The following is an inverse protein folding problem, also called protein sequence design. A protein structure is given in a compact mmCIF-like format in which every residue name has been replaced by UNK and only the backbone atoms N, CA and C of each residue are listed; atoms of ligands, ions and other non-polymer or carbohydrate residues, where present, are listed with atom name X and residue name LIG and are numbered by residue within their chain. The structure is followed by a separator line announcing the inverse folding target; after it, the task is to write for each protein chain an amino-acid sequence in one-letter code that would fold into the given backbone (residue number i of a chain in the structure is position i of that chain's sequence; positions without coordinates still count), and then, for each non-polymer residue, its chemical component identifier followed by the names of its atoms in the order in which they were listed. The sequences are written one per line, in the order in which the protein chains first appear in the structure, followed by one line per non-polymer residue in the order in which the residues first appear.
data_IF_146261177274
#
_entry.id   IF_146261177274
#
_cell.length_a   1.000
_cell.length_b   1.000
_cell.length_c   1.000
_cell.angle_alpha   90.00
_cell.angle_beta   90.00
_cell.angle_gamma   90.00
#
_symmetry.space_group_name_H-M   'P 1'
#
loop_
_entity.id
_entity.type
_entity.pdbx_description
1 polymer ?
#
# COMPACT_ATOMS: atom_id res chain seq x y z
N UNK A 1 -12.51 -5.81 19.72
CA UNK A 1 -12.82 -5.08 17.98
C UNK A 1 -12.06 -4.11 17.79
N UNK A 2 -12.88 -2.84 18.81
CA UNK A 2 -12.05 -1.72 18.08
C UNK A 2 -10.37 -1.65 18.30
N UNK A 3 -9.77 -2.55 18.62
CA UNK A 3 -8.27 -2.20 18.38
C UNK A 3 -7.94 -3.30 17.11
N UNK A 4 -8.56 -3.64 16.28
CA UNK A 4 -8.33 -4.51 14.76
C UNK A 4 -8.64 -3.43 13.79
N UNK A 5 -9.70 -3.15 14.30
CA UNK A 5 -10.37 -1.31 13.15
C UNK A 5 -9.21 -0.59 13.09
N UNK A 6 -8.58 -0.20 14.33
CA UNK A 6 -7.74 1.10 14.44
C UNK A 6 -6.78 0.63 13.70
N UNK A 7 -5.73 -0.60 13.86
CA UNK A 7 -4.67 -1.29 13.35
C UNK A 7 -5.10 -1.50 11.54
N UNK A 8 -6.20 -1.92 11.59
CA UNK A 8 -6.29 -1.76 9.57
C UNK A 8 -6.26 -0.87 9.24
N UNK A 9 -7.10 0.38 10.12
CA UNK A 9 -6.85 1.80 9.31
C UNK A 9 -5.62 2.28 9.27
N UNK A 10 -4.79 2.00 9.98
CA UNK A 10 -3.36 2.78 10.25
C UNK A 10 -2.44 2.22 8.77
N UNK A 11 -2.48 0.88 8.63
CA UNK A 11 -2.02 -0.09 7.67
C UNK A 11 -2.47 0.48 6.41
N UNK A 12 -3.57 0.42 5.97
CA UNK A 12 -4.47 1.03 4.70
C UNK A 12 -3.37 2.27 4.72
N UNK A 13 -3.82 3.06 5.79
CA UNK A 13 -3.03 5.00 5.50
C UNK A 13 -1.48 4.72 5.11
N UNK A 14 -0.70 3.78 6.05
CA UNK A 14 0.84 3.71 5.32
C UNK A 14 0.63 3.46 4.10
N UNK A 15 0.30 2.28 3.83
CA UNK A 15 0.08 1.26 2.65
C UNK A 15 0.14 2.12 1.34
N UNK A 16 -1.35 3.06 1.37
CA UNK A 16 -1.49 4.43 0.83
C UNK A 16 -0.58 5.48 0.44
N UNK A 17 -0.33 5.31 1.47
CA UNK A 17 1.55 7.04 1.61
C UNK A 17 1.91 6.40 0.61
N UNK A 18 2.59 5.04 0.85
CA UNK A 18 3.94 4.75 0.32
C UNK A 18 3.53 4.01 -0.87
N UNK A 19 2.41 3.98 -1.17
CA UNK A 19 2.14 3.59 -3.13
C UNK A 19 1.84 5.25 -3.31
N UNK A 20 1.31 6.46 -2.88
CA UNK A 20 1.41 7.56 -3.43
C UNK A 20 3.49 8.09 -4.17
N UNK A 21 3.94 7.93 -3.22
CA UNK A 21 5.15 7.76 -3.41
C UNK A 21 6.13 7.31 -4.82
N UNK A 22 5.23 6.60 -5.02
CA UNK A 22 5.93 5.32 -6.22
C UNK A 22 5.72 6.26 -7.31
N UNK A 23 6.65 6.41 -8.01
CA UNK A 23 7.02 7.23 -9.10
C UNK A 23 6.95 5.81 -10.59
N UNK A 24 6.20 6.38 -11.25
CA UNK A 24 6.11 5.33 -12.56
C UNK A 24 6.29 6.07 -13.80
N UNK A 25 7.10 5.23 -14.79
CA UNK A 25 7.93 6.05 -15.56
C UNK A 25 7.62 4.58 -16.88
N UNK A 26 7.05 4.90 -17.89
CA UNK A 26 6.75 4.19 -18.87
C UNK A 26 8.31 4.51 -20.37
N UNK A 27 8.50 3.61 -20.67
CA UNK A 27 8.86 3.80 -22.16
C UNK A 27 8.25 3.43 -23.85
N UNK A 28 7.94 3.34 -24.63
CA UNK A 28 7.52 2.59 -25.27
C UNK A 28 8.74 2.25 -26.07
N UNK A 29 8.61 0.87 -26.88
CA UNK A 29 9.42 0.32 -27.92
C UNK A 29 9.00 -0.67 -28.75
N UNK A 30 9.24 -0.66 -30.08
CA UNK A 30 8.63 -1.48 -30.87
C UNK A 30 9.78 -2.57 -31.26
N UNK A 31 8.73 -4.34 -30.52
CA UNK A 31 9.07 -5.16 -30.90
C UNK A 31 8.89 -6.02 -31.71
N UNK A 32 9.66 -6.50 -32.81
CA UNK A 32 9.22 -7.29 -33.89
C UNK A 32 9.10 -8.66 -33.39
N UNK A 33 8.69 -9.89 -33.65
CA UNK A 33 8.18 -10.92 -33.17
C UNK A 33 9.27 -11.67 -34.38
N UNK A 34 9.99 -12.60 -33.45
CA UNK A 34 10.83 -13.27 -33.78
C UNK A 34 10.21 -14.56 -35.04
N UNK A 35 9.30 -14.86 -34.55
CA UNK A 35 7.88 -16.05 -35.22
C UNK A 35 7.14 -15.16 -36.53
N UNK A 36 7.26 -14.14 -36.12
CA UNK A 36 7.14 -12.85 -37.47
C UNK A 36 6.94 -11.81 -37.33
N UNK A 37 8.10 -11.65 -38.06
CA UNK A 37 8.47 -10.41 -38.06
C UNK A 37 7.82 -8.83 -39.18
N UNK A 38 6.76 -9.25 -39.75
CA UNK A 38 5.76 -8.80 -40.62
C UNK A 38 4.89 -7.84 -39.60
N UNK A 39 4.52 -8.39 -38.05
CA UNK A 39 3.52 -7.95 -37.83
C UNK A 39 4.33 -7.48 -36.42
N UNK A 40 4.76 -6.70 -36.41
CA UNK A 40 5.74 -5.47 -34.68
C UNK A 40 4.85 -5.32 -33.94
N UNK A 41 4.73 -4.84 -32.90
CA UNK A 41 3.97 -4.34 -31.66
C UNK A 41 4.38 -3.29 -30.51
N UNK A 42 4.01 -2.88 -30.00
CA UNK A 42 4.32 -1.71 -29.18
C UNK A 42 4.51 -2.78 -28.15
N UNK A 43 6.10 -2.74 -26.95
CA UNK A 43 6.00 -2.72 -25.64
C UNK A 43 6.63 -1.65 -24.79
N UNK A 44 5.94 -1.79 -23.67
CA UNK A 44 6.34 -0.47 -22.59
C UNK A 44 7.00 -1.37 -21.65
N UNK A 45 7.99 -0.59 -20.94
CA UNK A 45 9.15 -0.58 -20.34
C UNK A 45 8.71 -0.07 -19.13
N UNK A 46 8.42 -0.49 -18.40
CA UNK A 46 7.74 0.43 -16.71
C UNK A 46 9.30 0.15 -15.75
N UNK A 47 9.22 1.63 -15.36
CA UNK A 47 10.13 1.76 -14.24
C UNK A 47 9.28 2.22 -13.00
N UNK A 48 9.73 1.49 -12.41
CA UNK A 48 9.30 2.23 -10.66
C UNK A 48 9.91 2.21 -9.34
N UNK A 49 9.76 3.32 -8.29
CA UNK A 49 11.05 3.91 -8.01
C UNK A 49 10.05 4.22 -6.80
N UNK A 50 10.74 4.17 -5.99
CA UNK A 50 10.14 4.18 -4.37
C UNK A 50 10.43 5.87 -3.62
N UNK A 51 10.02 6.45 -3.59
CA UNK A 51 10.81 7.85 -2.92
C UNK A 51 11.66 7.40 -1.77
N UNK A 52 11.00 6.88 -0.85
CA UNK A 52 11.06 6.27 1.05
C UNK A 52 12.26 6.15 0.90
N UNK A 53 13.60 5.48 0.06
CA UNK A 53 14.79 5.05 0.36
C UNK A 53 16.05 6.07 -0.43
N UNK A 54 15.65 7.44 -0.62
CA UNK A 54 16.50 8.28 -1.55
C UNK A 54 17.28 9.03 -0.32
N UNK A 55 18.15 8.16 0.32
CA UNK A 55 19.54 8.34 1.19
C UNK A 55 20.38 8.70 0.26
N UNK A 56 21.22 9.87 0.02
CA UNK A 56 22.46 10.00 -0.95
C UNK A 56 23.38 8.85 -1.00
N UNK A 57 23.40 7.53 -0.13
CA UNK A 57 24.27 6.27 -0.10
C UNK A 57 23.91 5.24 -0.44
N UNK A 58 22.30 5.49 -1.38
CA UNK A 58 21.85 4.06 -1.43
C UNK A 58 21.72 4.43 -3.01
N UNK A 59 21.44 3.63 -3.97
CA UNK A 59 21.12 2.90 -5.06
C UNK A 59 19.58 3.22 -5.19
N UNK A 60 18.96 4.34 -6.23
CA UNK A 60 17.47 4.60 -6.01
C UNK A 60 17.01 2.92 -6.55
N UNK A 61 16.55 2.45 -5.38
CA UNK A 61 15.95 1.31 -5.38
C UNK A 61 14.54 1.09 -5.99
N UNK A 62 14.43 0.05 -6.93
CA UNK A 62 13.30 0.28 -8.37
C UNK A 62 13.44 -0.71 -9.20
N UNK A 63 11.82 -1.36 -9.35
CA UNK A 63 12.58 -2.60 -10.32
C UNK A 63 11.58 -2.17 -11.79
N UNK A 64 11.76 -3.05 -12.86
CA UNK A 64 11.17 -2.49 -14.19
C UNK A 64 10.24 -4.01 -14.84
N UNK A 65 9.03 -3.76 -15.31
CA UNK A 65 8.29 -4.50 -15.96
C UNK A 65 8.37 -4.20 -17.05
N UNK A 66 7.96 -5.75 -18.52
CA UNK A 66 7.62 -5.12 -19.30
C UNK A 66 6.51 -5.64 -20.07
N UNK A 67 5.78 -5.34 -20.72
CA UNK A 67 4.09 -5.33 -20.56
C UNK A 67 3.95 -4.67 -22.07
N UNK A 68 3.05 -5.21 -22.88
CA UNK A 68 1.84 -4.79 -23.35
C UNK A 68 0.27 -4.23 -23.32
N UNK A 69 -0.10 -3.82 -24.24
CA UNK A 69 -1.57 -3.00 -23.82
C UNK A 69 -2.47 -4.72 -24.08
N UNK A 70 -1.78 -5.63 -24.45
CA UNK A 70 -2.52 -6.90 -24.44
C UNK A 70 -2.83 -8.15 -23.00
N UNK A 71 -1.30 -7.77 -22.64
CA UNK A 71 -1.60 -7.98 -21.08
C UNK A 71 -2.30 -7.47 -19.97
N UNK A 72 -2.08 -5.97 -20.20
CA UNK A 72 -3.24 -5.35 -19.26
C UNK A 72 -4.19 -5.55 -19.33
N UNK A 73 -4.86 -5.68 -20.44
CA UNK A 73 -6.60 -6.25 -21.00
C UNK A 73 -6.84 -7.80 -20.74
N UNK A 74 -5.92 -8.41 -20.76
CA UNK A 74 -6.22 -9.79 -20.32
C UNK A 74 -6.26 -10.05 -18.53
N UNK A 75 -5.19 -9.08 -17.69
CA UNK A 75 -5.67 -8.94 -16.43
C UNK A 75 -7.26 -8.63 -16.03
N UNK A 76 -7.33 -7.23 -16.54
CA UNK A 76 -8.75 -6.28 -16.62
C UNK A 76 -9.81 -7.44 -16.96
N UNK A 77 -10.00 -8.23 -17.99
CA UNK A 77 -11.14 -9.44 -18.31
C UNK A 77 -10.81 -10.20 -17.20
N UNK A 78 -9.53 -10.53 -16.55
CA UNK A 78 -9.72 -11.45 -15.79
C UNK A 78 -10.61 -11.29 -14.46
N UNK A 79 -10.03 -9.94 -14.36
CA UNK A 79 -10.75 -9.35 -12.80
C UNK A 79 -12.45 -9.00 -12.71
N UNK A 80 -12.41 -8.32 -14.05
CA UNK A 80 -14.05 -8.38 -14.44
C UNK A 80 -14.61 -9.54 -14.48
N UNK A 81 -14.07 -10.46 -14.81
CA UNK A 81 -14.96 -11.82 -14.76
C UNK A 81 -15.41 -12.31 -13.97
N UNK A 82 -14.15 -12.23 -12.69
CA UNK A 82 -14.01 -12.91 -11.46
C UNK A 82 -15.25 -11.99 -10.29
N UNK A 83 -15.52 -10.68 -11.13
CA UNK A 83 -15.88 -9.87 -10.34
C UNK A 83 -16.69 -9.91 -9.06
N UNK A 84 -17.72 -10.93 -9.43
CA UNK A 84 -19.37 -11.03 -8.84
C UNK A 84 -18.68 -11.84 -7.58
N UNK A 85 -17.64 -12.70 -7.85
CA UNK A 85 -17.24 -13.35 -7.09
C UNK A 85 -16.53 -12.71 -5.47
N UNK A 86 -15.67 -12.15 -6.08
CA UNK A 86 -14.82 -11.56 -5.13
C UNK A 86 -15.59 -10.13 -4.14
N UNK A 87 -16.48 -9.94 -5.13
CA UNK A 87 -17.41 -8.53 -4.72
C UNK A 87 -18.53 -9.25 -3.45
N UNK A 88 -18.74 -10.33 -3.59
CA UNK A 88 -19.64 -10.90 -2.91
C UNK A 88 -18.87 -11.50 -1.48
N UNK A 89 -17.22 -11.99 -1.61
CA UNK A 89 -16.29 -12.36 -0.78
C UNK A 89 -16.18 -10.95 -0.01
N UNK A 90 -16.17 -9.72 -0.25
CA UNK A 90 -15.84 -8.65 0.60
C UNK A 90 -16.76 -7.88 1.21
N UNK A 91 -17.72 -8.04 0.73
CA UNK A 91 -19.44 -7.58 1.22
C UNK A 91 -19.75 -8.09 2.86
N UNK A 92 -19.52 -9.50 2.59
CA UNK A 92 -19.66 -10.45 3.60
C UNK A 92 -18.92 -10.03 4.65
N UNK A 93 -17.57 -9.05 4.56
CA UNK A 93 -16.42 -8.95 6.05
C UNK A 93 -16.17 -7.72 6.69
N UNK A 94 -17.72 -6.84 5.90
CA UNK A 94 -17.86 -5.57 6.77
C UNK A 94 -17.07 -4.68 6.24
N UNK A 95 -17.19 -3.17 6.78
CA UNK A 95 -17.06 -1.97 6.23
C UNK A 95 -15.62 -1.76 6.37
N UNK A 96 -14.79 -2.43 6.82
CA UNK A 96 -12.94 -2.98 6.42
C UNK A 96 -13.03 -2.93 4.71
N UNK A 97 -13.70 -4.03 3.94
CA UNK A 97 -13.57 -3.90 2.91
C UNK A 97 -13.77 -3.29 1.78
N UNK A 98 -14.82 -2.25 2.50
CA UNK A 98 -15.52 -1.10 1.31
C UNK A 98 -14.52 -0.57 0.45
N UNK A 99 -13.36 -0.10 0.95
CA UNK A 99 -12.24 0.75 -0.11
C UNK A 99 -11.33 -0.34 -0.45
N UNK A 100 -11.05 -1.19 -0.39
CA UNK A 100 -10.70 -2.78 -1.41
C UNK A 100 -11.76 -2.68 -2.33
N UNK A 101 -12.82 -3.06 -2.24
CA UNK A 101 -13.98 -3.12 -3.04
C UNK A 101 -13.96 -1.93 -4.20
N UNK A 102 -14.12 -0.64 -3.35
CA UNK A 102 -13.84 0.48 -4.49
C UNK A 102 -12.81 0.48 -5.49
N UNK A 103 -11.51 0.38 -4.81
CA UNK A 103 -10.43 0.09 -5.50
C UNK A 103 -10.30 -1.12 -6.68
N UNK A 104 -10.96 -2.07 -6.59
CA UNK A 104 -10.76 -3.34 -7.33
C UNK A 104 -11.98 -3.59 -8.24
N UNK A 105 -13.23 -2.51 -7.92
CA UNK A 105 -14.05 -2.08 -9.18
C UNK A 105 -13.94 -1.08 -9.99
N UNK A 106 -12.92 -0.26 -9.46
CA UNK A 106 -12.10 0.98 -10.17
C UNK A 106 -11.30 0.31 -11.09
N UNK A 107 -10.07 -1.02 -10.54
CA UNK A 107 -9.76 -1.63 -11.67
C UNK A 107 -10.49 -3.15 -12.81
N UNK A 108 -11.45 -3.15 -12.37
CA UNK A 108 -12.33 -3.68 -13.12
C UNK A 108 -13.10 -3.03 -14.01
N UNK A 109 -13.15 -1.72 -13.90
CA UNK A 109 -14.28 -0.70 -14.24
C UNK A 109 -13.99 -0.27 -15.90
N UNK A 110 -15.10 0.62 -16.00
CA UNK A 110 -14.76 0.88 -16.98
C UNK A 110 -13.75 1.82 -17.63
N UNK A 111 -12.97 2.41 -16.51
CA UNK A 111 -11.70 3.54 -16.14
C UNK A 111 -10.37 2.85 -17.39
N UNK A 112 -10.63 1.79 -17.77
CA UNK A 112 -9.49 0.70 -18.34
C UNK A 112 -9.22 1.70 -20.03
N UNK A 113 -7.98 1.60 -20.52
CA UNK A 113 -7.89 1.94 -21.37
C UNK A 113 -8.60 1.42 -22.55
N UNK A 114 -9.11 1.91 -23.94
CA UNK A 114 -10.08 1.54 -25.08
C UNK A 114 -9.14 0.86 -25.94
N UNK A 115 -9.78 -0.44 -26.62
CA UNK A 115 -8.74 -1.33 -27.75
C UNK A 115 -8.84 -0.26 -29.09
N UNK A 116 -7.56 0.26 -29.44
CA UNK A 116 -7.77 0.28 -31.17
C UNK A 116 -7.74 -0.60 -31.80
N UNK A 117 -8.23 -1.09 -32.91
CA UNK A 117 -8.20 -2.10 -34.07
C UNK A 117 -7.51 -1.91 -35.00
N UNK A 118 -6.27 -1.20 -35.49
CA UNK A 118 -5.82 -0.97 -36.02
C UNK A 118 -4.01 -1.06 -35.76
N UNK A 119 -3.00 -0.53 -36.61
CA UNK A 119 -1.77 -0.11 -35.91
C UNK A 119 -1.65 0.70 -35.40
N UNK A 120 -0.60 0.75 -34.42
CA UNK A 120 -0.12 1.65 -33.29
C UNK A 120 0.30 3.31 -33.75
N UNK A 121 -0.60 3.78 -34.09
CA UNK A 121 0.32 5.82 -34.40
C UNK A 121 1.07 6.18 -33.34
N UNK A 122 2.02 7.08 -33.58
CA UNK A 122 2.76 7.82 -32.22
C UNK A 122 1.73 8.65 -31.75
N UNK A 123 0.13 8.91 -31.85
CA UNK A 123 -0.71 9.21 -30.87
C UNK A 123 -1.77 8.30 -29.91
N UNK A 124 -1.46 6.92 -30.76
CA UNK A 124 -2.30 6.08 -29.86
C UNK A 124 -1.20 5.15 -28.89
N UNK A 125 0.02 5.42 -29.15
CA UNK A 125 1.22 5.05 -28.10
C UNK A 125 1.27 6.42 -26.91
N UNK A 126 1.11 7.69 -27.22
CA UNK A 126 1.58 8.37 -26.31
C UNK A 126 0.35 8.71 -25.44
N UNK A 127 -1.05 7.90 -25.98
CA UNK A 127 -2.84 7.56 -25.06
C UNK A 127 -2.08 7.28 -24.25
N UNK A 128 -1.79 5.50 -24.45
CA UNK A 128 -1.90 4.16 -23.87
C UNK A 128 -0.73 4.35 -22.66
N UNK A 129 0.45 4.99 -23.24
CA UNK A 129 1.39 5.04 -22.22
C UNK A 129 0.96 5.86 -21.03
N UNK A 130 0.22 6.60 -21.35
CA UNK A 130 -0.16 7.75 -19.95
C UNK A 130 -1.21 6.45 -19.08
N UNK A 131 -2.67 6.49 -20.13
CA UNK A 131 -3.70 5.48 -19.48
C UNK A 131 -3.29 4.38 -18.82
N UNK A 132 -2.44 3.37 -19.42
CA UNK A 132 -1.24 2.45 -18.79
C UNK A 132 -0.54 2.76 -17.15
N UNK A 133 0.46 3.73 -17.36
CA UNK A 133 0.36 4.16 -16.26
C UNK A 133 -0.51 4.75 -14.90
N UNK A 134 -1.30 5.43 -14.91
CA UNK A 134 -2.70 5.26 -14.21
C UNK A 134 -3.15 3.60 -13.67
N UNK A 135 -3.51 3.22 -14.83
CA UNK A 135 -3.53 1.93 -14.53
C UNK A 135 -3.42 1.36 -14.13
N UNK A 136 -1.48 1.16 -13.76
CA UNK A 136 -0.77 0.56 -12.61
C UNK A 136 -0.76 1.30 -11.59
N UNK A 137 -0.67 2.17 -11.68
CA UNK A 137 -0.94 2.92 -10.40
C UNK A 137 -2.42 2.15 -9.13
N UNK A 138 -3.89 2.25 -10.39
CA UNK A 138 -4.61 1.62 -9.46
C UNK A 138 -4.53 -0.20 -9.09
N UNK A 139 -3.56 -0.13 -9.96
CA UNK A 139 -2.93 -1.70 -9.61
C UNK A 139 -2.13 -1.99 -8.27
N UNK A 140 -1.34 -0.83 -8.02
CA UNK A 140 -0.47 -0.80 -6.68
C UNK A 140 -1.27 -0.75 -5.54
N UNK A 141 -2.28 0.19 -6.04
CA UNK A 141 -3.08 0.94 -4.43
C UNK A 141 -4.27 -1.07 -4.33
N UNK A 142 -4.48 -1.63 -4.95
CA UNK A 142 -5.27 -2.96 -4.97
C UNK A 142 -4.22 -3.66 -4.19
N UNK A 143 -3.25 -3.75 -4.74
CA UNK A 143 -2.22 -4.86 -4.29
C UNK A 143 -1.99 -4.76 -2.72
N UNK A 144 -1.54 -3.42 -2.66
CA UNK A 144 -1.11 -2.52 -1.00
C UNK A 144 -2.43 -3.06 -0.27
N UNK A 145 -3.80 -2.38 -0.73
CA UNK A 145 -4.91 -3.01 0.36
C UNK A 145 -5.36 -4.26 0.74
N UNK A 146 -5.00 -5.22 -0.43
CA UNK A 146 -5.31 -6.46 -0.57
C UNK A 146 -4.27 -7.46 0.59
N UNK A 147 -3.36 -6.98 0.52
CA UNK A 147 -2.25 -7.01 0.83
C UNK A 147 -2.44 -7.06 2.65
N UNK A 148 -2.86 -5.41 2.98
CA UNK A 148 -3.17 -5.58 4.58
C UNK A 148 -4.22 -6.65 5.00
N UNK A 149 -5.51 -6.15 3.95
CA UNK A 149 -6.64 -7.19 4.38
C UNK A 149 -6.28 -8.88 4.61
N UNK A 150 -5.09 -9.48 3.88
CA UNK A 150 -4.78 -10.78 4.17
C UNK A 150 -3.70 -10.83 4.98
N UNK A 151 -3.22 -9.96 5.50
CA UNK A 151 -1.73 -9.87 6.72
C UNK A 151 -2.79 -9.52 7.64
N UNK A 152 -3.81 -9.47 8.35
CA UNK A 152 -4.88 -9.16 9.53
C UNK A 152 -5.62 -9.89 10.35
N UNK A 153 -4.92 -11.31 10.67
CA UNK A 153 -5.50 -11.90 11.23
C UNK A 153 -6.65 -11.85 12.28
N UNK A 154 -7.81 -11.97 12.38
CA UNK A 154 -8.59 -11.21 13.09
C UNK A 154 -9.94 -10.15 12.50
N UNK A 155 -9.62 -9.77 11.47
CA UNK A 155 -10.40 -9.09 10.73
C UNK A 155 -11.60 -9.75 9.98
N UNK A 156 -11.07 -10.96 9.54
CA UNK A 156 -12.07 -12.36 8.41
C UNK A 156 -13.86 -12.86 10.02
N UNK A 157 -14.53 -12.60 9.58
CA UNK A 157 -15.68 -12.80 10.55
C UNK A 157 -16.28 -14.40 9.74
N UNK A 158 -15.82 -15.96 10.65
CA UNK A 158 -16.31 -17.19 9.86
C UNK A 158 -15.70 -18.41 9.46
N UNK A 159 -16.36 -18.19 8.95
CA UNK A 159 -15.36 -20.85 8.28
C UNK A 159 -15.61 -20.14 6.68
N UNK A 160 -14.18 -19.81 6.31
CA UNK A 160 -13.26 -19.14 5.29
C UNK A 160 -12.44 -19.27 4.07
N UNK A 161 -12.57 -21.09 3.73
CA UNK A 161 -11.61 -21.56 2.77
C UNK A 161 -12.31 -20.43 1.37
N UNK A 162 -13.21 -20.58 1.04
CA UNK A 162 -13.36 -20.20 -0.34
C UNK A 162 -13.47 -18.77 -0.02
N UNK A 163 -13.85 -17.62 0.39
CA UNK A 163 -13.82 -16.32 0.42
C UNK A 163 -12.25 -15.73 0.44
N UNK A 164 -11.81 -16.30 1.08
CA UNK A 164 -9.97 -15.80 1.39
C UNK A 164 -9.29 -16.61 0.15
N UNK A 165 -9.73 -17.54 -0.29
CA UNK A 165 -9.04 -18.01 -1.53
C UNK A 165 -9.71 -17.02 -2.91
N UNK A 166 -10.89 -16.65 -2.67
CA UNK A 166 -11.03 -15.49 -3.86
C UNK A 166 -10.00 -14.61 -3.81
N UNK A 167 -10.11 -13.62 -3.01
CA UNK A 167 -9.27 -12.18 -2.54
C UNK A 167 -8.05 -12.44 -2.95
N UNK A 168 -7.54 -14.21 -2.17
CA UNK A 168 -5.91 -14.50 -2.24
C UNK A 168 -5.97 -14.54 -4.06
N UNK A 169 -6.54 -14.70 -4.96
CA UNK A 169 -6.59 -15.07 -6.40
C UNK A 169 -6.28 -14.10 -6.83
N UNK A 170 -7.09 -12.95 -6.46
CA UNK A 170 -7.29 -11.20 -7.04
C UNK A 170 -5.75 -11.09 -6.69
N UNK A 171 -5.70 -11.28 -5.07
CA UNK A 171 -4.00 -10.46 -4.98
C UNK A 171 -2.92 -10.92 -5.85
N UNK A 172 -2.76 -12.82 -6.19
CA UNK A 172 -1.28 -13.04 -6.44
C UNK A 172 -1.50 -13.02 -7.66
N UNK A 173 -2.50 -12.45 -8.41
CA UNK A 173 -3.13 -12.25 -10.07
C UNK A 173 -2.46 -10.59 -10.30
N UNK A 174 -2.46 -9.77 -9.04
CA UNK A 174 -2.42 -8.95 -9.45
C UNK A 174 -0.45 -9.00 -8.96
N UNK A 175 -0.37 -8.91 -7.90
CA UNK A 175 1.31 -9.45 -7.66
C UNK A 175 1.94 -10.04 -8.91
N UNK A 176 1.88 -11.36 -9.66
CA UNK A 176 2.10 -12.08 -11.01
C UNK A 176 2.22 -10.68 -11.85
N UNK A 177 1.28 -10.07 -11.95
CA UNK A 177 1.39 -8.96 -12.93
C UNK A 177 2.25 -7.78 -12.94
N UNK A 178 2.30 -7.27 -12.01
CA UNK A 178 3.20 -6.41 -11.12
C UNK A 178 4.84 -6.86 -11.22
N UNK A 179 4.65 -8.18 -11.04
CA UNK A 179 6.22 -8.73 -11.33
C UNK A 179 6.82 -8.02 -9.22
N UNK A 180 6.32 -8.17 -8.98
CA UNK A 180 6.81 -7.68 -7.07
C UNK A 180 8.09 -8.23 -7.17
N UNK A 181 8.95 -7.60 -6.66
CA UNK A 181 10.02 -8.40 -6.20
C UNK A 181 10.12 -8.70 -5.03
N UNK A 182 10.82 -10.16 -4.45
CA UNK A 182 10.78 -10.43 -3.03
C UNK A 182 11.26 -9.57 -1.77
N UNK A 183 12.50 -8.58 -2.14
CA UNK A 183 13.12 -7.32 -1.43
C UNK A 183 11.48 -6.66 -1.17
N UNK A 184 10.91 -6.08 -2.13
CA UNK A 184 9.96 -5.27 -2.00
C UNK A 184 9.05 -6.20 -0.50
N UNK A 185 8.47 -7.30 -1.33
CA UNK A 185 7.57 -8.04 -0.57
C UNK A 185 8.28 -8.10 1.31
N UNK A 186 9.14 -8.24 1.57
CA UNK A 186 9.93 -8.34 2.52
C UNK A 186 10.22 -6.49 3.29
N UNK A 187 10.59 -5.67 2.86
CA UNK A 187 9.76 -4.28 3.17
C UNK A 187 8.69 -4.34 3.40
N UNK A 188 8.28 -4.16 2.25
CA UNK A 188 6.36 -4.31 3.22
C UNK A 188 5.72 -5.29 4.32
N UNK A 189 6.24 -6.12 4.25
CA UNK A 189 5.89 -7.17 5.76
C UNK A 189 6.55 -6.56 7.10
N UNK A 190 7.98 -6.10 6.56
CA UNK A 190 8.85 -5.64 7.93
C UNK A 190 7.81 -4.29 8.50
N UNK A 191 7.03 -3.37 7.54
CA UNK A 191 6.53 -2.66 7.69
C UNK A 191 4.84 -2.82 8.07
N UNK A 192 4.46 -3.49 7.62
CA UNK A 192 3.62 -4.51 8.36
C UNK A 192 3.87 -4.60 9.39
N UNK A 193 4.46 -5.43 10.23
CA UNK A 193 4.79 -5.97 11.37
C UNK A 193 4.84 -5.07 12.52
N UNK A 194 5.53 -3.54 12.02
CA UNK A 194 6.06 -2.73 12.88
C UNK A 194 4.41 -1.52 13.09
N UNK A 195 3.97 -1.19 12.05
CA UNK A 195 2.56 -0.68 12.32
C UNK A 195 1.36 -1.09 13.24
N UNK A 196 1.43 -2.86 13.22
CA UNK A 196 0.72 -3.76 14.01
C UNK A 196 0.98 -3.52 15.46
N UNK A 197 2.27 -3.41 15.27
CA UNK A 197 3.07 -3.09 17.00
C UNK A 197 2.54 -2.06 17.51
N UNK A 198 1.75 -0.75 16.68
CA UNK A 198 1.14 0.03 17.24
C UNK A 198 0.12 0.02 18.09
N UNK A 199 0.00 0.80 19.01
CA UNK A 199 -0.84 0.76 20.49
C UNK A 199 -1.47 1.89 20.17
N UNK A 200 -3.51 1.72 20.66
CA UNK A 200 -3.47 3.62 20.86
C UNK A 200 -3.83 4.24 22.23
N UNK A 201 -3.02 5.16 21.64
CA UNK A 201 -2.77 6.46 22.94
C UNK A 201 -4.26 6.38 24.10
N UNK A 202 -4.78 5.90 24.93
CA UNK A 202 -6.10 6.33 26.01
C UNK A 202 -6.03 7.76 26.74
N UNK A 203 -6.54 8.25 25.89
CA UNK A 203 -6.81 9.91 26.54
C UNK A 203 -7.79 9.74 27.68
N UNK A 204 -7.37 9.99 28.98
CA UNK A 204 -7.99 10.22 29.74
C UNK A 204 -8.61 11.84 29.75
N UNK A 205 -9.82 12.16 29.41
CA UNK A 205 -10.51 13.23 29.05
C UNK A 205 -10.13 14.04 30.54
N UNK A 206 -10.15 13.87 31.62
CA UNK A 206 -9.32 14.24 33.08
C UNK A 206 -8.37 14.87 33.66
N UNK A 207 -7.10 13.79 32.31
CA UNK A 207 -5.62 13.90 32.87
C UNK A 207 -5.18 14.98 32.07
N UNK A 208 -4.55 16.07 32.26
CA UNK A 208 -3.82 16.84 31.50
C UNK A 208 -2.62 16.06 31.19
N UNK A 209 -2.26 15.39 30.13
CA UNK A 209 -1.31 14.56 30.07
C UNK A 209 -0.75 15.39 29.06
N UNK A 210 0.55 16.27 29.91
CA UNK A 210 1.77 16.77 29.36
C UNK A 210 1.71 15.89 28.19
N UNK A 211 1.64 16.31 26.42
CA UNK A 211 1.69 15.34 25.47
C UNK A 211 3.31 15.85 25.29
N UNK A 212 3.89 14.42 25.47
CA UNK A 212 5.24 14.74 25.14
C UNK A 212 4.98 14.74 23.80
N UNK A 213 6.10 16.14 23.87
CA UNK A 213 6.14 16.73 22.32
C UNK A 213 6.46 15.93 21.21
N UNK A 214 6.19 15.86 20.28
CA UNK A 214 6.53 15.07 19.44
C UNK A 214 7.96 14.90 18.82
N UNK A 215 9.17 14.59 18.81
CA UNK A 215 9.97 14.78 18.71
C UNK A 215 10.56 14.63 17.35
N UNK A 216 9.87 13.99 16.49
CA UNK A 216 10.27 13.80 14.56
C UNK A 216 9.41 14.82 14.18
N UNK A 217 8.37 15.84 14.65
CA UNK A 217 7.79 16.81 14.05
C UNK A 217 8.02 18.43 14.47
N UNK A 218 8.61 18.24 16.13
CA UNK A 218 9.25 18.90 16.85
C UNK A 218 7.82 20.05 17.69
N UNK A 219 6.63 19.53 17.08
CA UNK A 219 5.49 20.31 17.15
C UNK A 219 4.51 20.52 18.18
N UNK A 220 4.21 20.95 19.19
CA UNK A 220 3.25 21.12 20.34
C UNK A 220 1.81 20.63 20.21
N UNK A 221 1.43 19.98 19.17
CA UNK A 221 0.31 19.77 19.11
C UNK A 221 -1.05 19.16 20.05
N UNK A 222 -1.28 20.24 20.85
CA UNK A 222 -2.15 19.67 21.92
C UNK A 222 -3.54 18.97 21.04
N UNK A 223 -4.41 18.20 21.21
CA UNK A 223 -5.49 17.71 20.31
C UNK A 223 -6.79 18.34 20.39
N UNK A 224 -6.39 20.02 20.79
CA UNK A 224 -7.45 20.67 20.85
C UNK A 224 -7.04 21.98 20.46
N UNK A 225 -6.44 22.31 19.43
CA UNK A 225 -5.88 24.15 19.01
C UNK A 225 -5.03 24.13 18.47
N UNK A 226 -5.48 24.73 16.81
CA UNK A 226 -5.10 24.84 15.55
C UNK A 226 -4.17 25.39 15.22
N UNK A 227 -3.34 24.68 14.11
CA UNK A 227 -2.74 25.78 12.93
C UNK A 227 -2.37 24.66 12.09
N UNK A 228 -2.97 24.80 10.74
CA UNK A 228 -2.93 24.71 9.14
C UNK A 228 -1.87 23.08 8.93
N UNK A 229 -2.43 22.30 8.92
CA UNK A 229 -2.79 20.99 8.24
C UNK A 229 -3.51 19.91 8.44
N UNK A 230 -4.61 19.86 8.03
CA UNK A 230 -5.76 18.83 8.35
C UNK A 230 -5.47 17.78 8.16
N UNK A 231 -4.88 16.75 10.17
CA UNK A 231 -4.75 15.44 9.92
C UNK A 231 -4.98 15.01 11.46
N UNK A 232 -6.55 14.31 11.61
CA UNK A 232 -6.46 13.64 12.92
C UNK A 232 -5.43 13.78 13.99
N UNK A 233 -4.73 14.62 15.22
CA UNK A 233 -3.85 14.23 15.75
C UNK A 233 -3.89 13.44 16.66
N UNK A 234 -4.07 11.87 16.03
CA UNK A 234 -4.03 10.22 16.75
C UNK A 234 -2.85 10.30 17.29
N UNK A 235 -2.63 9.53 18.24
CA UNK A 235 -1.20 9.85 18.94
C UNK A 235 -1.21 7.93 19.01
N UNK A 236 0.14 7.55 18.67
CA UNK A 236 0.19 5.92 18.29
C UNK A 236 1.59 5.95 19.89
N UNK A 237 1.43 4.51 20.08
CA UNK A 237 2.80 4.04 20.97
C UNK A 237 3.42 3.38 21.32
N UNK A 238 4.43 3.45 21.09
CA UNK A 238 5.46 2.18 20.71
C UNK A 238 5.65 0.94 21.80
N UNK A 239 5.64 0.26 21.56
CA UNK A 239 6.01 -0.71 22.50
C UNK A 239 7.06 -1.14 23.59
N UNK A 240 7.73 0.33 23.43
CA UNK A 240 8.46 0.61 24.50
C UNK A 240 8.14 2.14 24.77
N UNK A 241 6.62 2.32 24.99
CA UNK A 241 6.18 2.87 25.62
C UNK A 241 6.27 4.34 25.36
N UNK A 242 6.93 4.60 23.77
CA UNK A 242 7.43 6.36 23.54
C UNK A 242 6.06 6.42 22.90
N UNK A 243 5.36 7.94 22.70
CA UNK A 243 4.31 8.11 21.99
C UNK A 243 4.89 9.27 21.04
N UNK A 244 4.26 9.47 19.76
CA UNK A 244 4.37 9.76 19.11
C UNK A 244 3.11 10.03 18.00
N UNK A 245 3.05 11.49 17.55
CA UNK A 245 1.96 11.41 16.07
C UNK A 245 1.72 10.59 15.32
N UNK A 246 0.98 9.55 15.27
CA UNK A 246 0.31 8.38 14.53
C UNK A 246 1.05 8.72 13.04
N UNK A 247 1.05 9.72 12.42
CA UNK A 247 1.64 10.02 10.88
C UNK A 247 2.98 10.38 11.25
N UNK A 248 3.60 10.54 12.11
CA UNK A 248 5.11 11.19 12.31
C UNK A 248 5.94 9.65 12.38
N UNK A 249 4.65 8.60 13.12
CA UNK A 249 5.52 6.94 13.31
C UNK A 249 5.87 6.25 12.40
N UNK A 250 4.70 6.80 11.84
CA UNK A 250 4.26 5.83 10.34
C UNK A 250 5.22 5.85 9.92
N UNK A 251 5.30 7.18 9.50
CA UNK A 251 6.70 7.70 8.11
C UNK A 251 7.70 7.41 8.31
N UNK A 252 8.04 7.45 9.50
CA UNK A 252 9.51 7.18 10.30
C UNK A 252 10.02 5.22 10.04
N UNK A 253 8.71 4.85 10.62
CA UNK A 253 8.91 3.11 10.18
C UNK A 253 9.04 2.59 8.95
N UNK A 254 8.60 3.57 7.48
CA UNK A 254 8.16 3.47 6.76
C UNK A 254 10.68 3.19 6.18
N UNK A 255 11.01 4.01 6.99
CA UNK A 255 12.51 4.28 6.53
C UNK A 255 13.20 3.18 7.80
N UNK A 256 12.64 2.86 8.64
CA UNK A 256 13.25 2.17 9.37
C UNK A 256 12.31 1.31 10.77
N UNK A 257 12.71 0.40 11.36
CA UNK A 257 11.76 -0.73 12.42
C UNK A 257 11.98 -0.06 13.85
N UNK A 258 12.43 1.05 14.25
CA UNK A 258 13.17 1.64 15.61
C UNK A 258 12.47 2.94 15.65
N UNK A 259 12.41 2.71 17.19
CA UNK A 259 12.00 3.85 18.05
C UNK A 259 12.71 5.17 17.61
N UNK A 260 12.32 6.32 17.43
CA UNK A 260 13.11 7.81 17.26
C UNK A 260 13.94 8.08 18.75
N UNK A 261 13.12 8.21 19.85
CA UNK A 261 13.91 8.17 20.61
C UNK A 261 14.84 6.93 21.44
N UNK A 262 14.51 5.88 22.11
CA UNK A 262 15.52 4.48 22.46
C UNK A 262 15.91 3.60 21.18
N UNK A 263 15.97 3.98 20.08
CA UNK A 263 16.35 2.75 18.72
C UNK A 263 15.74 1.21 18.95
N UNK A 264 15.01 1.05 20.09
CA UNK A 264 14.50 -0.40 20.11
C UNK A 264 13.88 -0.22 19.09
N UNK A 265 13.97 -1.71 18.70
CA UNK A 265 13.58 -2.81 17.16
C UNK A 265 11.91 -2.55 17.59
N UNK A 266 11.06 -2.48 16.61
CA UNK A 266 9.99 -2.51 16.12
C UNK A 266 9.22 -3.69 15.50
N UNK A 267 8.03 -4.47 16.00
CA UNK A 267 7.37 -5.34 15.44
C UNK A 267 8.34 -6.98 15.21
N UNK A 268 9.62 -6.92 16.39
CA UNK A 268 10.02 -7.63 16.86
C UNK A 268 9.63 -8.18 18.39
N UNK A 269 9.12 -9.73 18.58
CA UNK A 269 8.99 -9.91 19.97
C UNK A 269 9.56 -9.41 20.74
N UNK A 270 10.99 -9.37 20.78
CA UNK A 270 11.64 -9.06 22.01
C UNK A 270 12.15 -7.85 22.81
N UNK A 271 10.97 -6.47 22.48
CA UNK A 271 11.22 -5.62 23.50
C UNK A 271 9.72 -5.64 24.27
N UNK A 272 9.91 -6.34 25.02
CA UNK A 272 8.98 -5.75 26.40
C UNK A 272 10.14 -5.48 27.29
N UNK A 273 10.59 -4.33 27.26
CA UNK A 273 11.12 -3.77 28.77
C UNK A 273 10.15 -2.97 29.34
N UNK A 274 9.58 -3.40 30.62
CA UNK A 274 8.42 -2.78 31.62
C UNK A 274 9.41 -1.68 31.77
N UNK A 275 9.28 -0.33 31.25
CA UNK A 275 9.62 1.05 32.15
C UNK A 275 9.27 0.83 33.46
N UNK A 276 10.50 1.00 34.51
CA UNK A 276 10.41 1.32 35.88
C UNK A 276 10.32 2.51 35.69
N UNK A 277 8.60 3.25 36.58
CA UNK A 277 8.44 4.43 36.77
C UNK A 277 9.72 4.70 37.55
N UNK A 278 10.23 5.54 37.36
CA UNK A 278 11.19 6.36 38.09
C UNK A 278 11.06 8.24 37.84
N UNK A 279 10.96 8.65 39.04
CA UNK A 279 10.71 8.89 40.45
C UNK A 279 10.02 9.86 41.29
#
# INVERSE_FOLDING_TARGET
MISAQSTVRRLLKARRAEVATVAIAAKPTTVFDTQDVTAPYTQYIFKLRSAATSSSRSPKEGWKLRKRYSDFHALHQQLRRTRGQWEASCVKQGEAFESVVAVLQRAAGPDFPRKHVRCDTSAIIHERRRQLMDYMRILLVAYAELGVLLAAPGTLKGNFVDEIVCVNTVFVEIERFLEIPPKRKEIEAKLTRAVMALEDVKVDPNIEVKASQCCICLSDSNPSGGSDAGADNEMAQLPCAHIFHEDCIIHWLQCGSTCPMCRCAVGNAASRRVAVALG
#
